data_IF_160651646763
#
_entry.id   IF_160651646763
#
_cell.length_a   1.000
_cell.length_b   1.000
_cell.length_c   1.000
_cell.angle_alpha   90.00
_cell.angle_beta   90.00
_cell.angle_gamma   90.00
#
_symmetry.space_group_name_H-M   'P 1'
#
loop_
_entity.id
_entity.type
_entity.pdbx_description
1 polymer ?
#
# COMPACT_ATOMS: atom_id res chain seq x y z
N UNK A 1 -32.58 -40.25 27.46
CA UNK A 1 -33.06 -39.55 27.83
C UNK A 1 -31.58 -38.32 27.12
N UNK A 2 -31.94 -36.98 26.19
CA UNK A 2 -31.26 -36.29 26.08
C UNK A 2 -31.79 -35.28 26.32
N UNK A 3 -30.34 -35.08 27.04
CA UNK A 3 -30.43 -33.23 27.91
C UNK A 3 -29.95 -32.45 26.95
N UNK A 4 -30.52 -31.26 26.33
CA UNK A 4 -30.75 -30.40 25.29
C UNK A 4 -30.29 -29.26 26.67
N UNK A 5 -29.41 -28.85 26.66
CA UNK A 5 -28.08 -27.37 27.02
C UNK A 5 -27.73 -26.65 26.00
N UNK A 6 -28.92 -25.61 26.08
CA UNK A 6 -28.94 -24.66 25.05
C UNK A 6 -27.82 -23.70 26.14
N UNK A 7 -26.43 -22.92 25.57
CA UNK A 7 -24.99 -22.76 26.27
C UNK A 7 -25.77 -21.40 25.55
N UNK A 8 -26.27 -20.22 24.99
CA UNK A 8 -25.90 -19.10 24.58
C UNK A 8 -25.20 -18.44 25.29
N UNK A 9 -23.62 -18.99 24.66
CA UNK A 9 -22.33 -17.56 24.77
C UNK A 9 -22.35 -16.80 23.48
N UNK A 10 -22.87 -15.48 24.15
CA UNK A 10 -22.27 -14.65 22.49
C UNK A 10 -20.72 -14.36 23.09
N UNK A 11 -20.62 -14.18 21.84
CA UNK A 11 -19.09 -13.68 21.56
C UNK A 11 -18.10 -13.03 22.78
N UNK A 12 -17.39 -14.29 23.28
CA UNK A 12 -15.79 -13.11 23.77
C UNK A 12 -15.32 -12.95 22.93
N UNK A 13 -15.02 -11.62 22.28
CA UNK A 13 -14.23 -11.12 21.16
C UNK A 13 -13.07 -11.64 22.24
N UNK A 14 -12.00 -12.60 22.40
CA UNK A 14 -10.65 -12.23 22.54
C UNK A 14 -9.87 -11.38 22.08
N UNK A 15 -10.15 -10.14 22.24
CA UNK A 15 -8.83 -8.87 22.44
C UNK A 15 -8.21 -9.07 23.23
N UNK A 16 -7.02 -9.83 22.62
CA UNK A 16 -5.59 -9.46 23.06
C UNK A 16 -5.07 -7.81 23.15
N UNK A 17 -5.48 -7.46 23.98
CA UNK A 17 -5.06 -6.27 24.86
C UNK A 17 -4.18 -6.34 25.66
N UNK A 18 -2.60 -6.46 25.51
CA UNK A 18 -1.53 -6.34 26.16
C UNK A 18 -0.32 -6.27 25.86
N UNK A 19 -0.02 -4.75 25.63
CA UNK A 19 1.15 -3.99 25.24
C UNK A 19 1.27 -4.50 26.87
N UNK A 20 2.83 -4.65 27.16
CA UNK A 20 3.55 -4.32 28.18
C UNK A 20 4.61 -4.23 27.69
N UNK A 21 4.92 -2.41 28.47
CA UNK A 21 6.50 -1.68 27.90
C UNK A 21 7.55 -2.53 27.91
N UNK A 22 8.51 -3.07 26.65
CA UNK A 22 9.32 -3.69 27.00
C UNK A 22 10.66 -2.73 26.69
N UNK A 23 11.12 -2.12 27.68
CA UNK A 23 12.28 -1.23 27.92
C UNK A 23 13.44 -2.40 27.28
N UNK A 24 14.09 -1.56 25.83
CA UNK A 24 14.89 -2.06 25.06
C UNK A 24 16.42 -2.44 25.71
N UNK A 25 16.30 -3.67 26.26
CA UNK A 25 17.87 -3.82 27.03
C UNK A 25 18.94 -3.44 25.98
N UNK A 26 19.85 -2.48 26.27
CA UNK A 26 21.32 -2.29 25.76
C UNK A 26 21.84 -3.13 25.86
N UNK A 27 22.26 -4.04 25.65
CA UNK A 27 23.54 -4.29 24.84
C UNK A 27 23.58 -5.56 23.92
N UNK A 28 23.51 -5.16 22.71
CA UNK A 28 24.34 -5.89 21.27
C UNK A 28 25.20 -5.11 21.09
N UNK A 29 26.48 -5.56 20.79
CA UNK A 29 27.12 -4.71 19.86
C UNK A 29 26.90 -4.47 18.65
N UNK A 30 27.53 -3.34 17.72
CA UNK A 30 27.56 -2.71 16.52
C UNK A 30 28.26 -3.96 15.69
N UNK A 31 27.67 -4.27 14.86
CA UNK A 31 28.36 -5.34 13.52
C UNK A 31 27.40 -4.12 12.32
N UNK A 32 28.76 -2.96 12.13
CA UNK A 32 28.68 -1.98 11.21
C UNK A 32 28.28 -2.93 9.60
N UNK A 33 27.12 -2.81 9.22
CA UNK A 33 26.99 -2.81 7.89
C UNK A 33 25.74 -1.63 7.51
N UNK A 34 26.69 -0.44 7.00
CA UNK A 34 26.16 0.39 6.51
C UNK A 34 25.34 0.56 4.87
N UNK A 35 24.17 0.85 4.66
CA UNK A 35 24.01 0.84 3.39
C UNK A 35 24.06 2.44 3.43
N UNK A 36 25.43 1.97 2.50
CA UNK A 36 26.18 3.41 1.53
C UNK A 36 25.36 4.16 1.18
N UNK A 37 25.42 5.48 1.32
CA UNK A 37 24.98 6.68 1.03
C UNK A 37 24.01 6.79 -0.47
N UNK A 38 23.08 6.65 -0.93
CA UNK A 38 22.16 6.89 -1.75
C UNK A 38 22.51 8.21 -1.97
N UNK A 39 23.77 9.00 -2.56
CA UNK A 39 23.78 10.58 -3.31
C UNK A 39 23.06 11.48 -3.00
N UNK A 40 23.19 12.57 -2.67
CA UNK A 40 22.39 13.76 -2.47
C UNK A 40 22.86 14.23 -3.93
N UNK A 41 22.89 13.48 -4.79
CA UNK A 41 23.42 14.18 -6.92
C UNK A 41 21.97 14.34 -6.96
N UNK A 42 22.55 15.49 -7.88
CA UNK A 42 21.57 16.29 -8.79
C UNK A 42 21.68 15.77 -9.73
N UNK A 43 20.49 16.06 -10.58
CA UNK A 43 20.15 15.40 -12.02
C UNK A 43 21.50 16.21 -12.52
N UNK A 44 22.17 15.07 -13.72
CA UNK A 44 22.84 14.74 -14.04
C UNK A 44 22.95 16.26 -15.30
N UNK A 45 24.12 16.25 -15.91
CA UNK A 45 24.41 17.97 -16.78
C UNK A 45 23.68 17.80 -18.03
N UNK A 46 23.68 16.47 -18.44
CA UNK A 46 23.39 15.85 -19.30
C UNK A 46 21.47 16.20 -19.55
N UNK A 47 20.86 16.31 -18.57
CA UNK A 47 19.50 16.31 -18.63
C UNK A 47 19.04 17.42 -18.91
N UNK A 48 17.88 18.05 -19.49
CA UNK A 48 16.99 18.95 -19.73
C UNK A 48 16.68 19.76 -18.00
N UNK A 49 17.30 21.09 -17.52
CA UNK A 49 17.09 21.44 -16.44
C UNK A 49 15.43 21.23 -15.88
N UNK A 50 15.38 21.08 -15.04
CA UNK A 50 13.91 21.10 -13.89
C UNK A 50 12.98 22.08 -14.90
N UNK A 51 11.81 21.93 -15.07
CA UNK A 51 10.76 23.11 -15.79
C UNK A 51 10.68 23.45 -14.08
N UNK A 52 10.53 24.68 -14.32
CA UNK A 52 9.35 25.25 -12.95
C UNK A 52 8.56 24.58 -11.80
N UNK A 53 9.02 24.56 -10.96
CA UNK A 53 7.66 23.79 -9.99
C UNK A 53 8.19 21.92 -9.86
N UNK A 54 9.28 21.20 -10.53
CA UNK A 54 9.33 20.01 -10.27
C UNK A 54 10.30 19.91 -9.13
N UNK A 55 10.36 18.42 -8.90
CA UNK A 55 11.19 17.76 -7.70
C UNK A 55 12.15 17.14 -8.74
N UNK A 56 13.47 17.04 -8.54
CA UNK A 56 14.36 16.16 -9.20
C UNK A 56 14.16 14.41 -8.16
N UNK A 57 13.87 13.71 -8.87
CA UNK A 57 13.92 12.26 -7.92
C UNK A 57 15.56 11.29 -8.54
N UNK A 58 16.37 11.35 -7.77
CA UNK A 58 17.23 10.09 -8.02
C UNK A 58 17.02 9.03 -8.34
N UNK A 59 17.95 8.84 -9.54
CA UNK A 59 18.04 7.13 -9.77
C UNK A 59 17.87 6.00 -8.43
N UNK A 60 17.34 5.00 -8.74
CA UNK A 60 17.66 3.79 -7.19
C UNK A 60 16.69 2.89 -7.51
N UNK A 61 17.15 2.29 -6.30
CA UNK A 61 15.83 1.38 -6.01
C UNK A 61 14.62 1.60 -5.53
N UNK A 62 13.78 1.21 -6.05
CA UNK A 62 12.16 1.69 -5.27
C UNK A 62 11.57 0.12 -4.75
N UNK A 63 11.34 -0.77 -3.62
CA UNK A 63 10.58 -1.64 -3.19
C UNK A 63 9.17 -1.46 -3.92
N UNK A 64 8.61 -1.61 -4.58
CA UNK A 64 7.31 -1.41 -5.79
C UNK A 64 6.42 -2.16 -4.88
N UNK A 65 5.97 -1.28 -4.45
CA UNK A 65 4.35 -2.27 -3.15
C UNK A 65 4.63 -2.13 -2.06
N UNK A 66 4.00 -3.26 -1.40
CA UNK A 66 4.24 -4.06 0.05
C UNK A 66 4.29 -5.43 -0.17
N UNK A 67 5.59 -5.62 0.87
CA UNK A 67 5.56 -7.09 0.32
C UNK A 67 4.24 -8.22 0.99
N UNK A 68 4.34 -9.44 0.86
CA UNK A 68 3.34 -10.37 0.76
C UNK A 68 2.92 -10.27 2.31
N UNK A 69 3.89 -10.37 3.08
CA UNK A 69 3.98 -10.47 4.70
C UNK A 69 4.11 -9.35 5.51
N UNK A 70 3.66 -8.23 4.87
CA UNK A 70 3.59 -7.16 5.25
C UNK A 70 2.12 -6.89 5.77
N UNK A 71 1.38 -6.68 7.29
CA UNK A 71 -0.07 -6.02 7.68
C UNK A 71 -0.09 -5.48 8.31
N UNK A 72 -0.90 -4.14 7.90
CA UNK A 72 -2.17 -4.72 6.86
C UNK A 72 -1.65 -4.38 5.44
N UNK A 73 -2.20 -5.12 4.66
CA UNK A 73 -1.93 -4.94 2.89
C UNK A 73 -3.22 -5.08 2.27
N UNK A 74 -3.46 -4.13 1.27
CA UNK A 74 -4.79 -4.31 0.36
C UNK A 74 -4.27 -5.79 -0.59
N UNK A 75 -4.43 -6.73 -0.39
CA UNK A 75 -3.57 -8.16 -1.47
C UNK A 75 -3.61 -8.23 -2.77
N UNK A 76 -4.88 -7.38 -3.24
CA UNK A 76 -5.02 -7.47 -4.46
C UNK A 76 -5.13 -6.49 -5.42
N UNK A 77 -4.50 -5.26 -4.64
CA UNK A 77 -3.96 -3.71 -5.31
C UNK A 77 -2.85 -3.00 -5.25
N UNK A 78 -2.03 -3.77 -3.65
CA UNK A 78 -0.75 -3.41 -4.26
C UNK A 78 -0.02 -4.44 -4.17
N UNK A 79 0.84 -4.20 -5.45
CA UNK A 79 2.07 -4.98 -5.92
C UNK A 79 3.23 -5.65 -4.91
N UNK A 80 4.02 -6.30 -5.25
CA UNK A 80 4.14 -7.70 -4.07
C UNK A 80 5.19 -7.08 -3.11
N UNK A 81 5.98 -5.54 -3.38
CA UNK A 81 6.99 -5.26 -3.01
C UNK A 81 8.28 -5.85 -3.16
N UNK A 82 8.14 -5.63 -4.84
CA UNK A 82 9.66 -6.30 -5.34
C UNK A 82 10.57 -4.94 -6.11
N UNK A 83 11.87 -5.55 -6.01
CA UNK A 83 12.95 -3.85 -5.98
C UNK A 83 13.05 -3.87 -7.31
N UNK A 84 12.84 -2.62 -8.01
CA UNK A 84 13.34 -1.83 -8.90
C UNK A 84 14.14 -0.95 -9.24
N UNK A 85 15.07 -1.13 -10.25
CA UNK A 85 15.42 0.16 -10.40
C UNK A 85 15.43 1.20 -11.62
N UNK A 86 15.04 2.22 -10.76
CA UNK A 86 14.53 3.62 -11.66
C UNK A 86 15.63 4.54 -11.66
N UNK A 87 15.63 4.90 -13.22
CA UNK A 87 16.50 6.14 -13.66
C UNK A 87 16.04 7.64 -13.01
N UNK A 88 16.90 8.47 -12.56
CA UNK A 88 16.21 9.87 -12.51
C UNK A 88 15.60 10.26 -13.25
N UNK A 89 14.31 11.01 -13.01
CA UNK A 89 13.69 11.74 -13.44
C UNK A 89 12.68 13.08 -12.89
N UNK A 90 12.20 14.02 -13.06
CA UNK A 90 11.68 15.30 -12.10
C UNK A 90 10.18 14.95 -12.46
N UNK A 91 9.53 15.27 -10.97
CA UNK A 91 8.02 15.47 -10.96
C UNK A 91 7.49 16.77 -10.48
N UNK A 92 6.67 16.58 -10.63
CA UNK A 92 5.57 18.03 -10.60
C UNK A 92 5.38 17.73 -8.60
N UNK A 93 5.51 19.35 -7.90
CA UNK A 93 5.87 19.26 -6.72
C UNK A 93 4.32 18.97 -6.40
N UNK A 94 3.42 20.00 -6.69
CA UNK A 94 2.35 19.59 -6.68
C UNK A 94 1.44 18.92 -7.94
N UNK A 95 0.17 18.74 -6.92
CA UNK A 95 -1.09 18.09 -8.14
C UNK A 95 -1.45 19.44 -9.25
N UNK A 96 -0.96 19.05 -10.37
CA UNK A 96 -1.53 19.93 -11.50
C UNK A 96 -2.59 21.01 -11.37
N UNK A 97 -2.40 22.42 -11.27
CA UNK A 97 -1.61 22.85 -12.08
C UNK A 97 0.06 22.82 -11.62
N UNK A 98 0.25 22.54 -10.91
CA UNK A 98 1.92 22.09 -9.79
C UNK A 98 2.05 23.66 -9.51
N UNK A 99 1.18 24.39 -8.59
CA UNK A 99 1.31 26.04 -7.95
C UNK A 99 0.68 25.58 -6.74
N UNK A 100 1.28 26.10 -5.51
CA UNK A 100 1.22 26.13 -4.19
C UNK A 100 0.21 27.21 -4.02
N UNK A 101 -1.14 26.49 -3.46
CA UNK A 101 -2.24 27.35 -2.98
C UNK A 101 -3.44 27.31 -4.01
N UNK A 102 -2.65 26.80 -5.73
CA UNK A 102 -3.96 26.41 -6.43
C UNK A 102 -4.94 24.96 -5.82
N UNK A 103 -5.96 25.12 -6.24
CA UNK A 103 -6.95 23.85 -6.24
C UNK A 103 -6.20 23.17 -7.21
N UNK A 104 -6.11 22.17 -7.11
CA UNK A 104 -5.79 20.71 -8.28
C UNK A 104 -7.11 20.46 -9.23
N UNK A 105 -6.49 19.96 -10.23
CA UNK A 105 -7.60 20.46 -11.88
C UNK A 105 -7.82 18.82 -11.70
N UNK A 106 -9.38 18.70 -11.69
CA UNK A 106 -10.36 17.42 -11.79
C UNK A 106 -11.08 17.53 -12.90
N UNK A 107 -11.69 16.35 -12.63
CA UNK A 107 -12.82 16.38 -13.60
C UNK A 107 -12.21 16.10 -15.09
N UNK A 108 -10.74 15.61 -15.44
CA UNK A 108 -10.18 14.93 -16.69
C UNK A 108 -10.18 13.33 -16.65
N UNK A 109 -10.13 13.12 -18.17
CA UNK A 109 -10.08 11.86 -18.35
C UNK A 109 -8.32 11.52 -18.51
N UNK A 110 -7.93 9.94 -18.44
CA UNK A 110 -6.03 9.76 -18.42
C UNK A 110 -5.98 10.59 -20.04
N UNK A 111 -6.05 10.32 -21.06
CA UNK A 111 -5.79 11.19 -21.82
C UNK A 111 -5.53 13.10 -21.53
N UNK A 112 -6.90 13.23 -21.35
CA UNK A 112 -6.69 14.94 -20.76
C UNK A 112 -5.83 15.19 -20.27
N UNK A 113 -5.55 14.61 -18.94
CA UNK A 113 -3.99 14.22 -17.90
C UNK A 113 -2.92 14.56 -18.88
N UNK A 114 -2.81 13.57 -19.71
CA UNK A 114 -1.46 13.46 -20.42
C UNK A 114 -1.32 14.47 -21.22
N UNK A 115 -2.89 15.34 -22.29
CA UNK A 115 -2.11 16.02 -23.21
C UNK A 115 -1.88 18.03 -22.60
N UNK A 116 -2.30 18.02 -21.52
CA UNK A 116 -2.06 19.14 -20.03
C UNK A 116 -0.71 18.63 -20.24
N UNK A 117 0.24 17.81 -19.46
CA UNK A 117 1.24 17.54 -19.38
C UNK A 117 2.17 17.62 -20.67
N UNK A 118 1.79 17.37 -22.06
CA UNK A 118 2.06 17.25 -23.07
C UNK A 118 2.18 19.01 -23.79
N UNK A 119 1.31 19.80 -23.72
CA UNK A 119 1.65 21.30 -23.53
C UNK A 119 2.64 21.82 -23.19
N UNK A 120 2.68 21.61 -21.91
CA UNK A 120 3.70 21.77 -21.23
C UNK A 120 5.58 21.21 -21.31
N UNK A 121 5.66 20.23 -22.25
CA UNK A 121 6.59 19.59 -22.81
C UNK A 121 7.16 18.65 -21.77
N UNK A 122 5.66 18.21 -20.77
CA UNK A 122 6.30 17.24 -19.65
C UNK A 122 5.14 15.66 -20.53
N UNK A 123 5.39 14.89 -19.53
CA UNK A 123 4.50 13.73 -19.78
C UNK A 123 3.52 13.21 -18.21
N UNK A 124 2.64 12.01 -18.25
CA UNK A 124 2.15 11.86 -17.01
C UNK A 124 3.97 10.87 -16.49
N UNK A 125 3.41 10.69 -14.96
CA UNK A 125 4.21 10.15 -14.34
C UNK A 125 3.92 8.94 -14.50
N UNK A 126 4.55 7.89 -14.62
CA UNK A 126 4.32 5.80 -14.20
C UNK A 126 4.29 5.94 -13.02
N UNK A 127 3.32 4.57 -12.60
CA UNK A 127 2.90 4.57 -11.13
C UNK A 127 4.27 4.18 -10.24
N UNK A 128 4.85 3.86 -11.22
CA UNK A 128 6.42 3.05 -10.02
C UNK A 128 7.66 4.75 -9.84
N UNK A 129 7.25 5.71 -10.95
CA UNK A 129 7.88 6.41 -10.45
C UNK A 129 7.00 7.46 -9.33
N UNK A 130 5.47 7.31 -9.80
CA UNK A 130 4.84 7.84 -8.46
C UNK A 130 5.09 7.69 -6.63
N UNK A 131 5.03 6.30 -7.31
CA UNK A 131 5.78 5.61 -6.23
C UNK A 131 6.85 5.90 -4.82
N UNK A 132 7.82 5.76 -5.98
CA UNK A 132 9.15 6.22 -5.79
C UNK A 132 9.05 7.52 -5.17
N UNK A 133 8.49 8.71 -5.80
CA UNK A 133 8.65 10.18 -5.33
C UNK A 133 8.31 10.01 -3.96
N UNK A 134 6.96 8.90 -3.97
CA UNK A 134 5.88 9.27 -2.63
C UNK A 134 7.23 8.73 -1.84
N UNK A 135 7.23 7.61 -1.78
CA UNK A 135 8.58 6.82 -0.77
C UNK A 135 10.05 7.04 -0.64
N UNK A 136 10.15 8.19 -0.58
CA UNK A 136 11.39 8.52 -0.52
C UNK A 136 12.30 7.81 -0.53
N UNK A 137 13.91 7.93 -0.37
CA UNK A 137 14.94 7.46 -0.69
C UNK A 137 15.15 5.80 0.23
N UNK A 138 14.50 6.46 1.13
CA UNK A 138 14.38 5.02 2.30
C UNK A 138 13.03 4.24 2.20
N UNK A 139 12.41 3.78 0.94
CA UNK A 139 11.18 2.88 0.58
C UNK A 139 10.13 3.33 1.59
N UNK A 140 9.57 4.27 2.30
CA UNK A 140 8.88 4.20 3.72
C UNK A 140 7.52 4.00 3.07
N UNK A 141 6.69 3.83 3.92
CA UNK A 141 5.53 3.22 4.04
C UNK A 141 4.04 4.49 3.21
N UNK A 142 5.05 5.74 4.02
CA UNK A 142 3.49 6.62 3.84
C UNK A 142 4.52 8.20 3.35
N UNK A 143 4.35 8.95 2.60
CA UNK A 143 5.41 10.09 2.68
C UNK A 143 5.96 10.55 3.25
N UNK A 144 6.01 11.02 4.83
CA UNK A 144 6.12 11.47 5.93
C UNK A 144 6.84 10.80 6.87
N UNK A 145 6.58 9.21 6.49
CA UNK A 145 7.07 8.19 7.79
C UNK A 145 6.37 6.80 7.23
N UNK A 146 7.22 5.88 7.97
CA UNK A 146 6.47 4.60 8.22
C UNK A 146 5.06 4.44 9.67
N UNK A 147 5.28 5.58 10.47
CA UNK A 147 4.29 5.19 11.28
C UNK A 147 3.11 6.05 10.54
N UNK A 148 1.95 5.57 10.36
CA UNK A 148 0.57 6.33 10.08
C UNK A 148 -0.19 7.56 10.72
N UNK A 149 -0.16 8.61 10.15
CA UNK A 149 -0.46 9.98 11.10
C UNK A 149 -1.55 10.33 10.68
N UNK A 150 -3.09 10.54 10.91
CA UNK A 150 -4.06 11.38 10.17
C UNK A 150 -4.11 12.96 10.00
N UNK A 151 -3.02 13.21 10.94
CA UNK A 151 -3.16 14.32 10.88
C UNK A 151 -2.07 15.38 10.22
N UNK A 152 -1.33 14.18 8.80
CA UNK A 152 0.11 14.94 8.32
C UNK A 152 -0.38 15.29 6.52
N UNK A 153 -1.36 14.08 6.35
CA UNK A 153 -1.86 14.33 4.68
C UNK A 153 -3.79 14.72 5.20
N UNK A 154 -4.36 14.63 6.54
CA UNK A 154 -5.60 14.46 6.54
C UNK A 154 -6.29 13.37 5.72
N UNK A 155 -5.67 12.18 5.24
CA UNK A 155 -6.46 10.52 4.62
C UNK A 155 -7.27 10.06 6.05
N UNK A 156 -8.46 9.75 5.66
CA UNK A 156 -9.36 9.20 6.76
C UNK A 156 -10.65 10.07 6.56
N UNK A 157 -10.51 11.48 6.89
CA UNK A 157 -11.41 12.64 6.78
C UNK A 157 -12.31 12.28 4.95
N UNK A 158 -13.64 12.74 5.51
CA UNK A 158 -14.36 13.27 4.35
C UNK A 158 -13.27 14.00 3.64
N UNK A 159 -13.72 13.44 2.54
CA UNK A 159 -12.66 14.20 1.53
C UNK A 159 -13.71 16.03 0.86
N UNK A 160 -12.11 16.72 1.11
CA UNK A 160 -12.78 17.72 0.67
C UNK A 160 -11.26 18.58 -0.33
N UNK A 161 -11.84 18.86 -0.96
CA UNK A 161 -10.71 19.47 -2.39
C UNK A 161 -10.56 20.90 -1.11
N UNK A 162 -8.91 20.82 -1.36
CA UNK A 162 -7.73 21.86 -0.32
C UNK A 162 -6.71 22.53 -1.78
N UNK A 163 -6.51 23.51 -1.27
CA UNK A 163 -5.26 23.89 -2.02
C UNK A 163 -4.34 23.40 -1.71
N UNK A 164 -3.89 22.87 -3.00
CA UNK A 164 -2.24 22.47 -2.78
C UNK A 164 -0.94 23.26 -1.64
N UNK A 165 -0.27 22.30 -1.23
CA UNK A 165 0.41 22.82 -0.05
C UNK A 165 -0.39 23.09 1.25
N UNK A 166 -1.51 22.84 1.12
CA UNK A 166 -2.57 23.42 2.49
C UNK A 166 -2.28 22.46 3.85
N UNK A 167 -1.80 21.01 3.17
CA UNK A 167 -1.35 19.84 4.08
C UNK A 167 0.45 20.07 4.51
N UNK A 168 0.87 20.92 4.84
CA UNK A 168 2.07 21.19 5.51
C UNK A 168 3.02 20.13 5.31
N UNK A 169 2.46 19.16 6.36
CA UNK A 169 3.54 17.83 6.71
C UNK A 169 2.96 16.78 5.85
N UNK A 170 2.21 17.05 4.65
CA UNK A 170 2.14 16.05 3.61
C UNK A 170 3.11 16.11 2.43
N UNK A 171 4.30 15.65 2.88
CA UNK A 171 5.46 16.16 1.92
C UNK A 171 6.52 14.91 2.17
N UNK A 172 6.95 13.93 1.04
CA UNK A 172 8.36 13.49 0.81
C UNK A 172 9.78 13.70 1.23
N UNK A 173 10.43 12.85 1.42
CA UNK A 173 11.56 13.03 1.58
C UNK A 173 12.61 14.21 0.00
N UNK A 174 11.74 13.60 -0.83
CA UNK A 174 12.48 13.97 -1.95
C UNK A 174 11.45 15.41 -2.17
N UNK A 175 10.79 16.33 -1.53
CA UNK A 175 10.14 17.66 -1.64
C UNK A 175 9.21 17.57 -1.94
N UNK A 176 8.30 16.29 -2.28
CA UNK A 176 7.07 16.38 -3.16
C UNK A 176 5.78 16.46 -2.45
N UNK A 177 5.11 17.41 -2.59
CA UNK A 177 3.96 17.54 -1.71
C UNK A 177 2.17 16.84 -2.20
N UNK A 178 1.66 16.37 -1.31
CA UNK A 178 0.19 16.01 -1.61
C UNK A 178 -0.24 14.91 -2.26
N UNK A 179 0.71 13.81 -1.80
CA UNK A 179 0.71 12.89 -2.87
C UNK A 179 -0.75 11.83 -2.14
N UNK A 180 -0.95 12.25 -1.04
CA UNK A 180 -2.23 11.92 -0.14
C UNK A 180 -3.15 12.33 0.66
N UNK A 181 -4.38 12.63 0.18
CA UNK A 181 -5.14 13.04 1.18
C UNK A 181 -5.88 14.01 0.14
N UNK A 182 -5.23 14.84 -0.97
CA UNK A 182 -6.25 15.19 -1.78
C UNK A 182 -7.17 14.17 -2.59
N UNK A 183 -6.88 14.56 -4.34
CA UNK A 183 -7.31 13.82 -5.26
C UNK A 183 -6.61 12.64 -5.71
N UNK A 184 -6.94 11.51 -6.29
CA UNK A 184 -6.31 10.77 -6.71
C UNK A 184 -5.81 11.32 -8.06
N UNK A 185 -4.81 10.47 -8.42
CA UNK A 185 -3.66 10.87 -9.65
C UNK A 185 -3.77 9.79 -10.62
N UNK A 186 -4.16 10.04 -11.95
CA UNK A 186 -3.59 9.79 -13.39
C UNK A 186 -2.48 9.28 -13.46
N UNK A 187 -2.00 7.93 -13.41
CA UNK A 187 -0.76 7.48 -13.96
C UNK A 187 -0.56 6.82 -15.25
N UNK A 188 0.54 6.65 -16.03
CA UNK A 188 0.49 6.31 -17.85
C UNK A 188 0.78 5.02 -17.40
N UNK A 189 0.05 4.40 -16.66
CA UNK A 189 0.53 2.83 -16.29
C UNK A 189 -0.59 1.89 -16.46
N UNK A 190 -0.79 0.89 -16.97
CA UNK A 190 -1.67 -0.09 -16.57
C UNK A 190 -2.15 -0.31 -15.53
N UNK A 191 -3.37 -1.34 -15.06
CA UNK A 191 -3.69 -1.47 -14.12
C UNK A 191 -2.55 -2.68 -13.60
N UNK A 192 -2.75 -3.52 -14.31
CA UNK A 192 -1.62 -5.01 -13.95
C UNK A 192 -1.95 -5.77 -13.07
N UNK A 193 -3.40 -5.84 -12.81
CA UNK A 193 -3.87 -6.62 -11.36
C UNK A 193 -4.87 -7.32 -11.62
N UNK A 194 -4.84 -8.58 -12.75
CA UNK A 194 -5.93 -9.27 -13.49
C UNK A 194 -6.66 -9.12 -13.71
N UNK A 195 -6.90 -7.81 -14.60
CA UNK A 195 -8.35 -7.51 -14.79
C UNK A 195 -8.24 -7.46 -16.88
N UNK A 196 -9.02 -8.31 -17.16
CA UNK A 196 -9.14 -8.33 -18.99
C UNK A 196 -10.18 -7.18 -19.10
N UNK A 197 -9.71 -5.85 -19.07
CA UNK A 197 -10.26 -4.61 -19.10
C UNK A 197 -9.09 -3.52 -19.73
N UNK A 198 -9.43 -2.60 -20.35
CA UNK A 198 -9.00 -1.17 -20.47
C UNK A 198 -8.66 -0.31 -19.34
N UNK A 199 -7.81 -0.52 -18.12
CA UNK A 199 -7.96 -0.11 -16.61
C UNK A 199 -6.33 0.81 -16.60
N UNK A 200 -6.91 1.53 -16.24
CA UNK A 200 -5.19 2.60 -15.41
C UNK A 200 -5.18 2.91 -14.39
N UNK A 201 -4.03 3.07 -13.77
CA UNK A 201 -3.44 3.11 -12.34
C UNK A 201 -3.76 4.95 -11.73
N UNK A 202 -4.22 4.33 -10.92
CA UNK A 202 -4.19 5.72 -10.28
C UNK A 202 -3.85 5.75 -8.83
N UNK A 203 -3.39 6.57 -8.39
CA UNK A 203 -2.35 6.28 -7.17
C UNK A 203 -2.60 8.00 -6.08
N UNK A 204 -2.51 7.81 -4.70
CA UNK A 204 -2.80 8.77 -3.93
C UNK A 204 -3.88 8.77 -3.35
N UNK A 205 -4.74 10.00 -3.15
CA UNK A 205 -6.49 9.84 -2.82
C UNK A 205 -6.18 10.28 -1.98
N UNK A 206 -8.07 10.02 -1.13
CA UNK A 206 -8.21 9.79 0.65
C UNK A 206 -9.94 9.01 0.37
N UNK A 207 -9.61 8.15 1.41
CA UNK A 207 -10.94 7.85 1.63
C UNK A 207 -11.13 7.51 3.43
N UNK A 208 -12.33 6.71 3.84
CA UNK A 208 -12.70 6.53 4.97
C UNK A 208 -11.70 5.40 5.76
N UNK A 209 -10.59 4.76 5.38
CA UNK A 209 -9.39 3.80 5.38
C UNK A 209 -8.33 4.37 5.45
N UNK A 210 -8.21 5.61 6.25
CA UNK A 210 -7.24 6.27 5.64
C UNK A 210 -5.69 6.19 5.90
N UNK A 211 -5.56 4.79 6.83
CA UNK A 211 -4.24 3.95 7.36
C UNK A 211 -3.51 3.58 5.83
N UNK A 212 -4.80 2.86 5.15
CA UNK A 212 -4.59 1.68 4.27
C UNK A 212 -4.33 3.03 2.60
N UNK A 213 -5.48 3.79 2.36
CA UNK A 213 -5.31 4.71 1.44
C UNK A 213 -4.11 5.25 1.57
N UNK A 214 -4.14 5.99 2.82
CA UNK A 214 -2.17 7.17 2.50
C UNK A 214 -1.47 6.19 2.46
N UNK A 215 -0.96 4.95 2.08
CA UNK A 215 -0.29 4.23 1.77
C UNK A 215 1.11 4.90 0.45
N UNK A 216 2.05 4.99 0.17
CA UNK A 216 2.42 5.09 -1.16
C UNK A 216 2.32 4.03 -2.43
N UNK A 217 1.92 2.35 -1.31
CA UNK A 217 2.22 1.66 -2.10
C UNK A 217 0.44 1.31 -3.06
N UNK A 218 -0.30 1.87 -2.30
CA UNK A 218 -2.00 2.06 -2.44
C UNK A 218 -1.76 3.03 -4.02
N UNK A 219 -3.07 1.79 -4.66
CA UNK A 219 -3.56 2.01 -5.79
C UNK A 219 -4.39 1.89 -6.13
N UNK A 220 -5.34 2.46 -7.10
CA UNK A 220 -7.32 2.29 -7.44
C UNK A 220 -6.82 2.10 -9.14
N UNK A 221 -7.55 1.12 -10.04
CA UNK A 221 -7.75 0.90 -11.03
C UNK A 221 -9.06 1.76 -11.60
N UNK A 222 -9.26 2.62 -12.74
CA UNK A 222 -10.20 3.18 -13.75
C UNK A 222 -10.31 3.49 -14.76
N UNK A 223 -11.54 3.02 -15.41
CA UNK A 223 -11.20 3.56 -17.08
C UNK A 223 -10.60 4.49 -17.41
N UNK A 224 -10.29 4.64 -18.29
CA UNK A 224 -9.20 5.81 -18.59
C UNK A 224 -9.73 7.11 -18.77
N UNK A 225 -11.67 6.74 -19.88
CA UNK A 225 -12.14 7.95 -19.99
C UNK A 225 -13.27 8.59 -18.91
N UNK A 226 -12.74 8.06 -17.81
CA UNK A 226 -13.29 8.36 -16.14
C UNK A 226 -13.09 9.84 -16.06
N UNK A 227 -14.51 10.37 -15.46
CA UNK A 227 -13.81 11.57 -15.03
C UNK A 227 -14.37 12.07 -13.66
N UNK A 228 -14.06 12.56 -13.07
CA UNK A 228 -14.88 13.18 -11.62
C UNK A 228 -14.30 14.21 -10.67
N UNK A 229 -14.44 15.14 -9.79
CA UNK A 229 -14.07 16.13 -8.53
C UNK A 229 -13.15 15.34 -8.12
N UNK A 230 -13.27 14.17 -8.38
CA UNK A 230 -11.89 13.11 -7.27
C UNK A 230 -10.87 12.93 -7.90
N UNK A 231 -10.39 12.98 -9.26
CA UNK A 231 -9.63 12.48 -9.98
C UNK A 231 -8.83 13.41 -10.52
N UNK A 232 -7.47 14.20 -10.44
CA UNK A 232 -6.54 14.81 -10.75
C UNK A 232 -5.33 14.13 -11.29
N UNK A 233 -4.49 14.85 -11.58
CA UNK A 233 -3.11 14.01 -11.58
C UNK A 233 -1.56 15.02 -11.58
N UNK A 234 -0.81 14.81 -12.00
CA UNK A 234 0.38 15.47 -11.69
C UNK A 234 1.18 14.87 -12.76
N UNK A 235 2.54 16.05 -13.31
CA UNK A 235 2.98 15.60 -14.47
C UNK A 235 4.68 14.92 -14.12
N UNK A 236 5.32 14.47 -15.25
CA UNK A 236 6.72 13.92 -14.86
C UNK A 236 7.39 14.41 -15.87
N UNK A 237 9.01 14.51 -15.82
CA UNK A 237 9.93 14.61 -17.28
C UNK A 237 11.08 14.55 -17.23
N UNK A 238 11.53 14.17 -18.26
CA UNK A 238 12.92 13.72 -18.28
C UNK A 238 12.66 11.91 -18.54
N UNK A 239 13.68 11.14 -18.84
CA UNK A 239 13.51 9.50 -19.43
C UNK A 239 12.06 9.15 -18.62
N UNK A 240 11.46 8.53 -19.67
CA UNK A 240 10.51 7.45 -18.89
C UNK A 240 10.96 6.30 -18.27
N UNK A 241 10.39 5.95 -17.03
CA UNK A 241 10.40 4.82 -16.48
C UNK A 241 9.66 3.60 -16.89
N UNK A 242 10.11 2.52 -17.38
CA UNK A 242 9.33 1.80 -17.97
C UNK A 242 9.03 0.31 -17.50
N UNK A 243 9.69 0.07 -15.90
CA UNK A 243 9.28 -1.25 -15.53
C UNK A 243 8.13 -1.41 -15.14
N UNK A 244 7.76 -2.29 -14.96
CA UNK A 244 5.90 -2.72 -14.46
C UNK A 244 6.17 -4.22 -13.71
N UNK A 245 5.38 -3.59 -12.83
CA UNK A 245 5.53 -5.28 -11.71
C UNK A 245 4.02 -5.57 -11.37
N UNK A 246 3.78 -6.53 -12.24
CA UNK A 246 2.65 -7.20 -12.47
C UNK A 246 2.31 -8.17 -10.93
N UNK A 247 1.17 -8.18 -10.57
CA UNK A 247 0.40 -8.83 -9.52
C UNK A 247 -0.58 -9.42 -9.77
N UNK A 248 0.13 -10.53 -9.95
CA UNK A 248 -0.99 -12.41 -10.25
C UNK A 248 -2.16 -11.85 -8.80
N UNK A 249 -3.40 -12.13 -9.37
CA UNK A 249 -4.67 -11.86 -8.51
C UNK A 249 -5.08 -13.24 -8.46
N UNK A 250 -4.94 -14.32 -7.53
CA UNK A 250 -6.18 -15.67 -7.71
C UNK A 250 -7.06 -14.64 -6.53
N UNK A 251 -7.95 -15.74 -7.34
CA UNK A 251 -9.54 -15.42 -6.86
C UNK A 251 -10.24 -16.85 -6.19
N UNK A 252 -10.69 -17.37 -5.56
CA UNK A 252 -10.94 -18.55 -4.80
C UNK A 252 -12.79 -18.38 -5.02
N UNK A 253 -13.47 -19.19 -4.15
CA UNK A 253 -14.63 -19.13 -4.14
C UNK A 253 -14.47 -18.70 -2.35
N UNK A 254 -15.39 -17.36 -2.26
CA UNK A 254 -15.82 -16.13 -1.38
C UNK A 254 -15.68 -16.58 0.12
N UNK A 255 -16.54 -17.64 0.28
CA UNK A 255 -16.36 -18.84 1.46
C UNK A 255 -16.75 -20.25 1.39
N UNK A 256 -15.41 -21.29 1.50
CA UNK A 256 -15.57 -22.63 1.21
C UNK A 256 -15.53 -23.55 2.67
N UNK A 257 -16.34 -23.84 2.97
CA UNK A 257 -16.77 -25.32 3.83
C UNK A 257 -15.22 -26.39 3.62
N UNK A 258 -15.01 -26.84 4.75
CA UNK A 258 -14.15 -27.74 4.64
C UNK A 258 -14.53 -28.79 5.44
N UNK A 259 -14.57 -30.09 5.32
CA UNK A 259 -14.63 -31.05 6.56
C UNK A 259 -13.58 -32.24 7.34
N UNK A 260 -12.48 -31.42 6.69
CA UNK A 260 -10.82 -31.77 7.33
C UNK A 260 -9.54 -30.63 7.06
N UNK A 261 -8.93 -30.10 7.53
CA UNK A 261 -7.83 -29.78 7.54
C UNK A 261 -6.57 -30.30 7.40
N UNK A 262 -5.59 -30.21 6.12
CA UNK A 262 -5.08 -30.46 5.49
C UNK A 262 -3.78 -30.12 6.62
N UNK A 263 -2.82 -31.94 7.11
CA UNK A 263 -1.82 -32.02 7.95
C UNK A 263 -0.77 -30.83 7.71
N UNK A 264 -0.14 -30.04 6.65
CA UNK A 264 0.69 -29.29 6.69
C UNK A 264 -0.12 -28.05 7.15
N UNK A 265 -1.27 -27.71 6.89
CA UNK A 265 -2.34 -26.52 7.68
C UNK A 265 -2.09 -26.49 9.42
N UNK A 266 -2.54 -27.44 9.69
CA UNK A 266 -2.47 -28.26 10.84
C UNK A 266 -1.33 -27.95 11.67
N UNK A 267 -0.31 -28.31 11.21
CA UNK A 267 1.16 -28.47 11.36
C UNK A 267 1.64 -26.56 11.72
N UNK A 268 1.40 -26.55 10.79
CA UNK A 268 1.15 -24.56 10.94
C UNK A 268 0.62 -23.87 12.12
N UNK A 269 -0.55 -24.08 12.15
CA UNK A 269 -1.70 -23.69 13.06
C UNK A 269 -0.55 -24.27 14.57
N UNK A 270 -0.35 -25.34 15.01
CA UNK A 270 0.45 -25.72 15.67
C UNK A 270 1.44 -24.86 16.22
N UNK A 271 2.28 -25.04 15.60
CA UNK A 271 3.48 -23.98 15.56
C UNK A 271 3.96 -22.80 16.10
N UNK A 272 2.59 -22.01 16.04
CA UNK A 272 2.05 -20.71 16.02
C UNK A 272 1.39 -20.96 17.50
N UNK A 273 0.78 -22.04 17.88
CA UNK A 273 -0.03 -21.46 19.76
C UNK A 273 1.21 -20.92 20.47
N UNK A 274 0.61 -20.37 21.50
CA UNK A 274 0.87 -19.82 22.62
C UNK A 274 1.42 -20.99 23.03
N UNK A 275 2.57 -20.62 23.80
CA UNK A 275 3.21 -21.76 24.65
C UNK A 275 2.16 -22.68 26.16
N UNK A 276 1.22 -21.33 26.26
CA UNK A 276 0.15 -21.69 27.13
C UNK A 276 -0.72 -23.04 26.68
N UNK A 277 -1.36 -21.99 25.47
CA UNK A 277 -1.82 -23.12 24.84
C UNK A 277 -1.37 -24.49 24.43
N UNK A 278 -0.24 -24.49 23.96
CA UNK A 278 0.27 -25.91 23.93
C UNK A 278 0.59 -26.61 24.89
N UNK A 279 0.32 -26.46 26.43
CA UNK A 279 0.67 -26.91 27.78
C UNK A 279 -0.37 -27.46 27.89
N UNK A 280 -1.70 -26.38 27.51
CA UNK A 280 -3.03 -26.78 28.00
C UNK A 280 -3.85 -28.20 27.09
N UNK A 281 -2.69 -27.67 25.58
CA UNK A 281 -3.06 -29.21 24.61
C UNK A 281 -2.39 -30.10 24.57
N UNK A 282 -1.35 -30.44 25.23
CA UNK A 282 -0.12 -31.36 25.28
C UNK A 282 0.45 -31.53 23.79
N UNK A 283 -0.48 -32.58 23.47
CA UNK A 283 0.51 -33.03 22.33
C UNK A 283 -0.51 -32.40 20.79
N UNK A 284 -0.13 -32.14 19.44
CA UNK A 284 -1.30 -31.63 18.52
C UNK A 284 -1.88 -32.65 17.98
N UNK A 285 -1.55 -33.74 17.93
CA UNK A 285 -2.59 -35.03 17.82
C UNK A 285 -3.76 -34.96 18.45
N UNK A 286 -3.54 -34.31 19.77
CA UNK A 286 -5.19 -34.02 20.28
C UNK A 286 -6.33 -33.20 20.25
N UNK A 287 -5.55 -32.45 19.10
CA UNK A 287 -6.58 -31.67 18.80
C UNK A 287 -7.37 -32.19 17.08
N UNK A 288 -8.18 -32.17 17.39
CA UNK A 288 -9.49 -32.79 16.45
C UNK A 288 -10.02 -31.43 16.06
N UNK A 289 -10.20 -31.37 13.97
CA UNK A 289 -10.86 -30.49 14.06
C UNK A 289 -11.96 -30.36 13.41
N UNK A 290 -13.09 -30.24 13.81
CA UNK A 290 -14.45 -30.58 13.05
C UNK A 290 -14.66 -29.80 12.25
N UNK A 291 -14.50 -28.63 11.99
CA UNK A 291 -15.12 -28.38 10.87
C UNK A 291 -13.87 -26.86 10.50
N UNK A 292 -13.79 -26.76 9.13
CA UNK A 292 -13.55 -25.43 8.69
C UNK A 292 -14.03 -24.68 7.33
N UNK A 293 -13.18 -23.31 7.66
CA UNK A 293 -13.51 -23.09 6.59
C UNK A 293 -12.65 -21.91 5.54
N UNK A 294 -12.35 -21.95 4.78
CA UNK A 294 -11.65 -20.95 4.03
C UNK A 294 -12.05 -19.58 3.87
N UNK A 295 -12.04 -18.86 3.78
CA UNK A 295 -12.71 -17.48 3.85
C UNK A 295 -11.07 -16.53 2.93
N UNK A 296 -11.91 -15.96 1.62
CA UNK A 296 -11.47 -14.98 0.73
C UNK A 296 -11.98 -13.82 0.61
N UNK A 297 -11.37 -13.11 1.82
CA UNK A 297 -12.57 -11.63 1.73
C UNK A 297 -12.09 -10.65 0.44
N UNK A 298 -10.51 -10.95 -0.09
CA UNK A 298 -9.87 -10.40 -1.53
C UNK A 298 -9.49 -11.61 -2.44
N UNK A 299 -8.94 -10.83 -3.23
CA UNK A 299 -7.90 -11.83 -4.15
C UNK A 299 -6.82 -11.60 -3.42
N UNK A 300 -5.69 -12.56 -3.60
CA UNK A 300 -4.44 -13.15 -2.83
C UNK A 300 -4.56 -13.16 -1.28
N UNK A 301 -5.78 -13.35 -0.60
CA UNK A 301 -5.57 -13.59 0.36
C UNK A 301 -6.85 -14.20 1.18
N UNK A 302 -6.12 -15.54 1.99
CA UNK A 302 -7.30 -16.40 2.73
C UNK A 302 -6.62 -16.31 4.23
N UNK A 303 -8.43 -16.69 5.17
CA UNK A 303 -8.40 -16.96 6.33
C UNK A 303 -8.70 -18.01 6.40
N UNK A 304 -8.33 -18.71 7.51
CA UNK A 304 -8.99 -20.12 7.63
C UNK A 304 -9.49 -20.00 9.29
N UNK A 305 -11.07 -19.94 9.01
CA UNK A 305 -11.84 -20.26 10.24
C UNK A 305 -11.78 -21.63 10.57
N UNK A 306 -11.02 -21.91 11.76
CA UNK A 306 -11.15 -23.08 12.46
C UNK A 306 -12.23 -23.36 13.64
N UNK A 307 -13.33 -24.67 13.44
CA UNK A 307 -13.54 -25.07 14.78
C UNK A 307 -13.61 -26.29 14.91
N UNK A 308 -12.96 -26.66 16.52
CA UNK A 308 -12.20 -28.13 17.13
C UNK A 308 -12.53 -28.16 18.87
N UNK A 309 -12.00 -28.81 19.09
CA UNK A 309 -11.73 -29.49 20.14
C UNK A 309 -10.50 -30.27 20.57
N UNK A 310 -9.78 -29.59 21.93
CA UNK A 310 -8.65 -30.25 22.15
C UNK A 310 -9.10 -31.87 23.32
N UNK A 311 -8.92 -32.62 22.92
CA UNK A 311 -9.48 -33.94 23.57
C UNK A 311 -8.81 -34.02 24.82
N UNK A 312 -9.81 -34.01 25.95
CA UNK A 312 -9.60 -34.01 27.04
C UNK A 312 -9.31 -35.57 27.17
#
# INVERSE_FOLDING_TARGET
MRLTSLLVAAPLVVSALGCRDREPDRSAAEAGAEPSATSSLGPPDSLPPPQKGMAWIPGGALVAGTAPDAFPRIADEEIPGEQVILKGFYIDVFPHPNEEGAIPLTNVSQSDARALCEEQGKRLCTELEWERACKGPNNRRYEYGDAYRADRCMTGAQPAMRPSGFRVGCRSEFGVHDMHGGVWEWTDSPWGRGVDREIVTLRGGNAPAGELVGRCANAMGRPPDTKTGAIGFRCCSGPKNQAEVVLDVERGKKLEYRNTIDKKLAQQIAAQLPEEAKQEIGTLDKIVFERSWIWRPLGNEELYLIGGCAGI
#
